data_IF_566583404118
#
_entry.id   IF_566583404118
#
_cell.length_a   1.000
_cell.length_b   1.000
_cell.length_c   1.000
_cell.angle_alpha   90.00
_cell.angle_beta   90.00
_cell.angle_gamma   90.00
#
_symmetry.space_group_name_H-M   'P 1'
#
loop_
_entity.id
_entity.type
_entity.pdbx_description
1 polymer ?
#
# COMPACT_ATOMS: atom_id res chain seq x y z
N UNK A 1 19.51 -13.67 -9.36
CA UNK A 1 18.25 -12.92 -9.72
C UNK A 1 18.20 -11.56 -9.15
N UNK A 2 17.93 -11.28 -10.62
CA UNK A 2 17.77 -9.24 -10.65
C UNK A 2 16.93 -8.58 -9.51
N UNK A 3 17.58 -8.50 -8.04
CA UNK A 3 17.24 -6.95 -7.06
C UNK A 3 16.65 -6.22 -8.09
N UNK A 4 15.30 -5.94 -8.91
CA UNK A 4 15.21 -4.67 -9.20
C UNK A 4 14.53 -3.20 -8.44
N UNK A 5 15.78 -2.76 -8.13
CA UNK A 5 15.33 -1.45 -6.94
C UNK A 5 14.79 -0.49 -7.23
N UNK A 6 13.65 -0.38 -7.90
CA UNK A 6 12.99 0.42 -9.29
C UNK A 6 12.27 0.10 -10.04
N UNK A 7 11.07 0.28 -9.53
CA UNK A 7 9.33 -0.30 -10.59
C UNK A 7 8.71 1.14 -11.23
N UNK A 8 8.37 0.73 -12.25
CA UNK A 8 7.70 1.41 -13.10
C UNK A 8 5.77 1.56 -12.60
N UNK A 9 5.71 2.45 -12.91
CA UNK A 9 4.16 2.49 -13.05
C UNK A 9 3.28 1.01 -13.28
N UNK A 10 3.42 0.43 -14.55
CA UNK A 10 2.86 -1.06 -14.69
C UNK A 10 3.29 -2.12 -13.81
N UNK A 11 4.97 -2.05 -13.21
CA UNK A 11 5.23 -3.15 -12.55
C UNK A 11 4.10 -3.10 -10.80
N UNK A 12 4.53 -1.59 -10.53
CA UNK A 12 3.67 -1.25 -9.27
C UNK A 12 2.08 -1.66 -9.62
N UNK A 13 1.23 -0.99 -10.51
CA UNK A 13 0.20 -1.91 -10.44
C UNK A 13 0.05 -3.36 -10.54
N UNK A 14 0.76 -4.36 -11.09
CA UNK A 14 0.90 -5.60 -11.05
C UNK A 14 0.95 -6.05 -9.71
N UNK A 15 2.45 -5.06 -9.03
CA UNK A 15 2.53 -5.71 -7.18
C UNK A 15 1.37 -5.59 -6.68
N UNK A 16 0.16 -4.98 -6.81
CA UNK A 16 -0.97 -4.44 -6.11
C UNK A 16 -2.30 -5.16 -6.92
N UNK A 17 -1.45 -6.28 -7.67
CA UNK A 17 -2.92 -6.57 -8.21
C UNK A 17 -3.75 -5.88 -9.44
N UNK A 18 -3.77 -4.99 -9.47
CA UNK A 18 -4.51 -4.41 -9.90
C UNK A 18 -5.31 -3.10 -9.30
N UNK A 19 -4.95 -3.30 -8.20
CA UNK A 19 -5.85 -2.50 -6.77
C UNK A 19 -5.65 -1.22 -7.06
N UNK A 20 -4.01 -0.70 -7.52
CA UNK A 20 -3.84 0.55 -7.74
C UNK A 20 -3.97 0.47 -9.33
N UNK A 21 -4.47 1.45 -10.23
CA UNK A 21 -4.35 1.61 -11.31
C UNK A 21 -3.32 2.47 -11.90
N UNK A 22 -2.23 2.32 -12.82
CA UNK A 22 -1.18 3.41 -13.41
C UNK A 22 -1.98 4.27 -13.28
N UNK A 23 -3.58 4.97 -14.15
CA UNK A 23 -4.01 6.04 -13.82
C UNK A 23 -4.38 6.86 -12.55
N UNK A 24 -3.89 6.16 -11.33
CA UNK A 24 -4.07 6.57 -10.16
C UNK A 24 -3.21 6.89 -9.37
N UNK A 25 -1.94 6.00 -10.09
CA UNK A 25 -0.25 6.69 -9.83
C UNK A 25 -0.15 8.18 -10.57
N UNK A 26 -0.51 8.49 -11.84
CA UNK A 26 -0.39 9.57 -12.76
C UNK A 26 -0.96 10.29 -12.01
N UNK A 27 -2.29 10.63 -11.54
CA UNK A 27 -3.43 11.46 -10.69
C UNK A 27 -2.44 11.80 -9.50
N UNK A 28 -2.10 10.71 -8.61
CA UNK A 28 -1.97 10.83 -7.69
C UNK A 28 -0.29 11.87 -7.83
N UNK A 29 0.59 11.74 -8.49
CA UNK A 29 1.83 12.01 -8.59
C UNK A 29 1.25 13.55 -9.15
N UNK A 30 0.36 13.97 -9.79
CA UNK A 30 0.25 15.76 -10.31
C UNK A 30 -0.09 16.13 -8.62
N UNK A 31 -1.28 15.66 -7.97
CA UNK A 31 -1.49 16.40 -6.86
C UNK A 31 -0.36 16.03 -5.66
N UNK A 32 0.95 15.68 -5.86
CA UNK A 32 1.92 14.65 -5.23
C UNK A 32 1.78 14.46 -3.63
N UNK A 33 1.20 13.55 -3.99
CA UNK A 33 0.53 12.48 -2.97
C UNK A 33 0.94 11.18 -3.50
N UNK A 34 1.58 10.91 -2.11
CA UNK A 34 1.87 9.00 -2.12
C UNK A 34 1.34 8.07 -3.22
N UNK A 35 2.69 7.27 -3.44
CA UNK A 35 4.13 6.94 -3.24
C UNK A 35 4.80 7.61 -3.78
N UNK A 36 5.86 7.76 -3.00
CA UNK A 36 7.18 9.06 -3.87
C UNK A 36 7.59 8.26 -5.14
N UNK A 37 8.20 8.92 -5.67
CA UNK A 37 8.43 8.47 -7.16
C UNK A 37 9.57 9.14 -7.60
N UNK A 38 10.58 8.80 -8.24
CA UNK A 38 11.70 9.29 -9.10
C UNK A 38 11.55 9.69 -10.74
N UNK A 39 11.39 11.17 -10.75
CA UNK A 39 10.90 11.46 -12.32
C UNK A 39 13.20 11.67 -13.40
N UNK A 40 12.92 10.93 -13.91
CA UNK A 40 14.22 10.63 -14.79
C UNK A 40 13.78 10.78 -15.97
N UNK A 41 14.18 12.44 -16.95
CA UNK A 41 13.34 12.92 -17.97
C UNK A 41 11.81 12.18 -18.12
N UNK A 42 11.78 11.48 -19.00
CA UNK A 42 10.26 10.85 -19.38
C UNK A 42 9.81 9.31 -18.79
N UNK A 43 10.91 8.89 -17.93
CA UNK A 43 10.80 7.73 -16.93
C UNK A 43 10.51 8.42 -15.59
N UNK A 44 9.40 7.18 -14.85
CA UNK A 44 9.12 7.61 -13.77
C UNK A 44 8.92 5.99 -13.01
N UNK A 45 10.07 6.40 -11.76
CA UNK A 45 10.37 5.10 -11.11
C UNK A 45 9.65 4.96 -9.69
N UNK A 46 9.55 4.05 -8.89
CA UNK A 46 9.34 4.11 -7.95
C UNK A 46 10.32 2.79 -6.82
N UNK A 47 10.65 3.81 -5.66
CA UNK A 47 12.15 2.59 -5.26
C UNK A 47 11.16 1.61 -4.50
N UNK A 48 11.79 0.75 -4.44
CA UNK A 48 11.13 -0.59 -3.85
C UNK A 48 10.53 0.05 -2.22
N UNK A 49 12.48 0.36 -1.25
CA UNK A 49 11.89 0.35 -0.32
C UNK A 49 10.88 1.96 0.17
N UNK A 50 10.30 2.40 -0.65
CA UNK A 50 9.89 3.88 -0.43
C UNK A 50 8.31 3.27 -0.70
N UNK A 51 7.82 2.49 -1.46
CA UNK A 51 7.07 1.63 -1.43
C UNK A 51 6.33 0.51 -0.15
N UNK A 52 7.72 0.00 0.37
CA UNK A 52 7.54 -0.54 1.58
C UNK A 52 7.55 0.07 3.04
N UNK A 53 7.72 1.32 2.69
CA UNK A 53 7.41 2.81 3.35
C UNK A 53 6.47 3.27 3.30
N UNK A 54 5.71 2.95 2.45
CA UNK A 54 4.09 3.33 2.18
C UNK A 54 3.10 2.83 2.48
N UNK A 55 3.30 1.34 2.28
CA UNK A 55 2.68 0.09 2.70
C UNK A 55 2.29 0.16 4.02
N UNK A 56 3.46 0.26 4.83
CA UNK A 56 3.39 0.12 6.40
C UNK A 56 2.91 1.52 6.90
N UNK A 57 2.72 2.88 6.05
CA UNK A 57 1.79 3.53 6.75
C UNK A 57 0.51 3.34 6.24
N UNK A 58 0.13 2.33 5.54
CA UNK A 58 -1.29 2.37 5.12
C UNK A 58 -1.96 1.38 6.34
N UNK A 59 -1.18 0.12 6.86
CA UNK A 59 -1.25 -0.80 7.36
C UNK A 59 -2.97 -0.06 8.47
N UNK A 60 -3.75 -1.01 8.45
CA UNK A 60 -5.07 -0.20 9.46
C UNK A 60 -5.17 -1.57 10.23
N UNK A 61 -4.70 -1.05 11.80
CA UNK A 61 -4.24 -2.15 12.74
C UNK A 61 -6.23 -2.14 13.07
N UNK A 62 -6.19 -3.61 13.00
CA UNK A 62 -8.00 -4.17 13.01
C UNK A 62 -7.83 -4.37 14.90
N UNK A 63 -8.03 -3.53 15.84
CA UNK A 63 -8.84 -4.02 16.69
C UNK A 63 -9.48 -5.39 17.11
N UNK A 64 -8.92 -6.32 17.90
CA UNK A 64 -10.03 -7.55 18.30
C UNK A 64 -11.26 -7.47 18.61
N UNK A 65 -11.95 -8.14 18.09
CA UNK A 65 -14.07 -7.42 18.37
C UNK A 65 -13.89 -7.64 19.90
N UNK A 66 -14.06 -7.24 20.99
CA UNK A 66 -14.58 -7.00 22.07
C UNK A 66 -15.46 -8.06 22.72
N UNK A 67 -14.60 -9.26 22.59
CA UNK A 67 -15.24 -10.50 23.47
C UNK A 67 -16.38 -10.10 24.40
N UNK A 68 -17.48 -9.52 25.06
CA UNK A 68 -18.43 -9.73 25.62
C UNK A 68 -18.40 -11.03 26.37
N UNK A 69 -17.77 -10.75 27.76
CA UNK A 69 -17.88 -11.94 28.48
C UNK A 69 -19.17 -12.40 28.32
N UNK A 70 -19.62 -13.57 28.03
CA UNK A 70 -20.95 -14.56 27.79
C UNK A 70 -21.35 -14.53 29.61
N UNK A 71 -21.86 -13.81 30.21
CA UNK A 71 -22.48 -14.26 31.52
C UNK A 71 -22.64 -15.37 31.78
N UNK A 72 -22.71 -16.33 32.76
CA UNK A 72 -23.36 -17.50 32.76
C UNK A 72 -24.28 -17.35 33.22
N UNK A 73 -25.68 -17.97 32.85
CA UNK A 73 -26.63 -17.68 33.62
C UNK A 73 -26.19 -18.46 34.69
N UNK A 74 -26.86 -18.11 36.17
CA UNK A 74 -27.19 -18.70 37.43
C UNK A 74 -27.69 -19.74 37.69
N UNK A 75 -27.72 -20.79 37.93
CA UNK A 75 -28.48 -21.96 38.61
C UNK A 75 -28.63 -21.76 39.75
N UNK A 76 -30.42 -21.09 39.58
CA UNK A 76 -31.05 -22.05 40.89
C UNK A 76 -32.11 -22.45 41.00
#
# INVERSE_FOLDING_TARGET
MNERKFLTDEEVSERYRGGISVGTLRNWRAMKIRPTYIKIGKAVLYPLEELDAWDRKNIVICRAPNRHAVRAPNEV
#
